data_IF_325954355694
#
_entry.id   IF_325954355694
#
_cell.length_a   1.000
_cell.length_b   1.000
_cell.length_c   1.000
_cell.angle_alpha   90.00
_cell.angle_beta   90.00
_cell.angle_gamma   90.00
#
_symmetry.space_group_name_H-M   'P 1'
#
loop_
_entity.id
_entity.type
_entity.pdbx_description
1 polymer ?
#
# COMPACT_ATOMS: atom_id res chain seq x y z
N UNK A 1 38.97 37.98 -18.92
CA UNK A 1 39.54 37.92 -17.77
C UNK A 1 39.06 36.89 -17.62
N UNK A 2 39.46 35.90 -17.28
CA UNK A 2 39.03 34.68 -16.07
C UNK A 2 37.83 34.53 -14.89
N UNK A 3 37.36 34.18 -15.03
CA UNK A 3 35.75 34.36 -13.84
C UNK A 3 34.71 33.09 -14.29
N UNK A 4 34.96 31.86 -14.54
CA UNK A 4 34.21 30.90 -14.27
C UNK A 4 34.49 29.38 -14.19
N UNK A 5 36.23 29.10 -14.32
CA UNK A 5 36.81 27.93 -14.02
C UNK A 5 37.49 27.84 -12.63
N UNK A 6 37.70 28.81 -11.82
CA UNK A 6 38.23 29.17 -10.87
C UNK A 6 37.05 29.34 -9.55
N UNK A 7 35.96 28.98 -9.85
CA UNK A 7 34.72 28.65 -8.55
C UNK A 7 34.70 27.07 -8.61
N UNK A 8 35.26 26.57 -8.83
CA UNK A 8 34.86 24.90 -8.57
C UNK A 8 36.32 24.56 -7.78
N UNK A 9 36.99 25.05 -7.41
CA UNK A 9 38.32 24.80 -6.68
C UNK A 9 38.05 24.61 -5.39
N UNK A 10 37.05 25.72 -4.86
CA UNK A 10 37.06 26.18 -3.42
C UNK A 10 35.89 25.73 -2.43
N UNK A 11 34.98 24.89 -2.89
CA UNK A 11 34.04 24.19 -2.23
C UNK A 11 34.45 22.84 -1.56
N UNK A 12 35.37 22.32 -1.99
CA UNK A 12 35.72 21.01 -1.05
C UNK A 12 36.57 21.50 0.56
N UNK A 13 36.59 22.97 0.52
CA UNK A 13 37.33 22.63 1.93
C UNK A 13 36.30 23.80 2.49
N UNK A 14 35.30 23.35 3.46
CA UNK A 14 34.52 23.89 4.51
C UNK A 14 33.17 23.17 5.06
N UNK A 15 32.82 22.39 5.53
CA UNK A 15 32.46 22.01 6.29
C UNK A 15 32.33 21.06 7.84
N UNK A 16 33.25 21.07 8.69
CA UNK A 16 33.30 20.22 9.95
C UNK A 16 31.55 20.40 10.64
N UNK A 17 31.07 19.14 10.52
CA UNK A 17 30.34 19.01 11.26
C UNK A 17 30.67 18.45 13.03
N UNK A 18 30.65 19.43 14.04
CA UNK A 18 31.37 18.98 14.96
C UNK A 18 30.00 18.54 16.09
N UNK A 19 30.27 17.32 16.70
CA UNK A 19 28.97 17.01 17.81
C UNK A 19 29.96 16.94 19.07
N UNK A 20 29.66 17.68 20.06
CA UNK A 20 30.25 17.54 21.09
C UNK A 20 30.17 16.77 22.17
N UNK A 21 31.02 16.01 22.69
CA UNK A 21 31.74 14.74 23.60
C UNK A 21 31.48 15.45 25.01
N UNK A 22 30.95 14.41 25.98
CA UNK A 22 31.22 14.19 27.47
C UNK A 22 32.63 13.29 27.47
N UNK A 23 33.57 13.82 27.93
CA UNK A 23 35.27 12.79 28.42
C UNK A 23 35.05 11.96 29.56
N UNK A 24 35.78 10.72 29.12
CA UNK A 24 37.11 10.96 30.21
C UNK A 24 38.46 10.54 29.03
N UNK A 25 39.66 10.71 29.57
CA UNK A 25 40.63 10.54 28.66
C UNK A 25 41.59 9.06 29.19
N UNK A 26 42.43 8.69 28.15
CA UNK A 26 43.06 7.41 28.12
C UNK A 26 44.57 7.56 28.81
N UNK A 27 45.85 5.88 28.38
CA UNK A 27 46.69 5.83 28.11
C UNK A 27 47.18 4.77 27.08
N UNK A 28 47.35 5.43 25.79
CA UNK A 28 49.11 5.14 25.28
C UNK A 28 49.40 3.57 25.12
N UNK A 29 49.84 3.62 24.22
CA UNK A 29 50.58 3.80 23.21
C UNK A 29 50.62 2.62 21.61
N UNK A 30 50.76 3.48 20.81
CA UNK A 30 51.24 2.56 19.23
C UNK A 30 52.84 2.52 19.30
N UNK A 31 53.15 1.68 17.98
CA UNK A 31 53.06 1.14 16.68
C UNK A 31 54.22 -0.13 16.15
N UNK A 32 53.35 -0.54 15.03
CA UNK A 32 54.44 -0.48 13.82
C UNK A 32 54.80 -2.33 13.62
N UNK A 33 54.42 -3.27 13.29
CA UNK A 33 54.44 -3.22 12.01
C UNK A 33 54.08 -4.66 10.52
N UNK A 34 53.44 -4.70 9.70
CA UNK A 34 53.16 -6.02 8.78
C UNK A 34 53.97 -6.85 9.04
N UNK A 35 52.82 -7.98 8.84
CA UNK A 35 53.27 -9.15 7.58
C UNK A 35 51.68 -10.43 7.80
N UNK A 36 51.22 -10.44 6.29
CA UNK A 36 50.42 -11.80 6.39
C UNK A 36 50.73 -12.75 7.12
N UNK A 37 49.49 -13.15 7.60
CA UNK A 37 49.57 -15.09 8.37
C UNK A 37 48.05 -15.31 7.99
N UNK A 38 47.82 -16.14 7.93
CA UNK A 38 46.53 -17.15 8.18
C UNK A 38 46.19 -17.33 8.96
N UNK A 39 45.10 -17.10 9.56
CA UNK A 39 43.86 -17.56 10.35
C UNK A 39 43.63 -18.60 10.82
N UNK A 40 44.45 -19.73 11.73
CA UNK A 40 44.53 -20.65 12.24
C UNK A 40 42.63 -21.11 12.61
N UNK A 41 42.68 -22.27 11.54
CA UNK A 41 41.15 -23.43 12.16
C UNK A 41 41.95 -23.57 13.40
N UNK A 42 41.14 -23.21 14.72
CA UNK A 42 41.62 -23.93 16.02
C UNK A 42 40.54 -24.97 16.56
N UNK A 43 39.19 -25.31 16.06
CA UNK A 43 38.04 -26.03 16.49
C UNK A 43 37.93 -26.78 15.87
N UNK A 44 38.88 -27.14 14.46
CA UNK A 44 38.65 -28.97 13.53
C UNK A 44 38.82 -29.57 13.92
N UNK A 45 40.33 -29.36 14.99
CA UNK A 45 41.74 -30.42 14.78
C UNK A 45 41.54 -31.47 15.66
N UNK A 46 40.55 -31.99 16.87
CA UNK A 46 40.51 -32.83 17.74
C UNK A 46 39.59 -33.85 17.42
N UNK A 47 39.00 -34.35 16.08
CA UNK A 47 38.38 -35.62 15.74
C UNK A 47 39.12 -36.49 14.68
N UNK A 48 40.38 -36.25 14.09
CA UNK A 48 41.51 -37.25 13.61
C UNK A 48 42.25 -37.95 14.86
N UNK A 49 41.64 -38.70 15.48
CA UNK A 49 42.39 -40.12 16.10
C UNK A 49 41.17 -40.75 16.83
N UNK A 50 41.56 -41.98 15.88
CA UNK A 50 40.78 -43.71 16.16
C UNK A 50 39.85 -43.86 15.79
N UNK A 51 39.43 -44.20 15.03
CA UNK A 51 38.10 -44.73 14.39
C UNK A 51 37.27 -43.82 13.11
N UNK A 52 37.92 -44.35 12.06
CA UNK A 52 37.66 -42.95 10.85
C UNK A 52 36.50 -43.32 9.93
N UNK A 53 35.88 -44.91 9.86
CA UNK A 53 35.23 -45.02 9.20
C UNK A 53 33.55 -44.83 9.28
N UNK A 54 33.40 -44.92 10.31
CA UNK A 54 32.07 -45.00 11.03
C UNK A 54 31.33 -43.29 11.60
N UNK A 55 32.31 -42.71 11.61
CA UNK A 55 32.69 -41.21 12.33
C UNK A 55 31.93 -40.27 11.50
N UNK A 56 32.97 -40.33 10.37
CA UNK A 56 32.78 -39.71 9.15
C UNK A 56 31.61 -39.92 8.25
N UNK A 57 30.95 -41.53 8.09
CA UNK A 57 29.80 -41.85 7.23
C UNK A 57 28.52 -41.07 8.31
N UNK A 58 28.31 -41.36 10.18
CA UNK A 58 27.29 -40.38 10.79
C UNK A 58 26.96 -39.15 10.46
N UNK A 59 28.58 -38.52 10.05
CA UNK A 59 28.22 -36.82 9.69
C UNK A 59 27.94 -36.34 8.41
N UNK A 60 28.37 -37.54 7.61
CA UNK A 60 27.97 -37.14 6.41
C UNK A 60 26.64 -37.58 6.11
N UNK A 61 25.75 -38.60 6.58
CA UNK A 61 24.41 -38.95 6.37
C UNK A 61 23.16 -38.30 7.07
N UNK A 62 24.12 -37.43 8.25
CA UNK A 62 23.08 -36.53 9.50
C UNK A 62 22.96 -35.16 8.91
N UNK A 63 23.93 -34.92 8.02
CA UNK A 63 24.12 -33.61 6.73
C UNK A 63 22.81 -34.14 5.75
N UNK A 64 23.45 -35.12 5.31
CA UNK A 64 22.48 -35.32 4.07
C UNK A 64 20.97 -35.87 4.59
N UNK A 65 20.67 -36.13 5.77
CA UNK A 65 19.57 -36.42 6.14
C UNK A 65 18.74 -34.63 6.48
N UNK A 66 19.68 -34.22 6.94
CA UNK A 66 19.30 -32.82 7.04
C UNK A 66 19.01 -31.82 6.26
N UNK A 67 19.68 -32.29 4.91
CA UNK A 67 19.82 -31.15 3.75
C UNK A 67 18.57 -31.29 2.53
N UNK A 68 18.02 -33.22 3.09
CA UNK A 68 17.08 -33.87 2.59
C UNK A 68 16.03 -33.41 3.27
N UNK A 69 15.69 -33.22 4.43
CA UNK A 69 14.55 -32.81 5.38
C UNK A 69 14.63 -31.27 4.64
N UNK A 70 15.59 -30.23 5.04
CA UNK A 70 15.54 -28.47 4.27
C UNK A 70 14.79 -28.42 3.00
N UNK A 71 15.48 -29.59 1.56
CA UNK A 71 14.62 -29.86 0.71
C UNK A 71 13.36 -30.11 0.77
N UNK A 72 13.29 -31.18 1.32
CA UNK A 72 11.48 -31.49 1.60
C UNK A 72 10.73 -30.17 2.40
N UNK A 73 11.08 -29.33 3.45
CA UNK A 73 10.29 -28.74 4.06
C UNK A 73 10.31 -27.43 2.77
N UNK A 74 11.22 -27.53 1.76
CA UNK A 74 10.96 -26.02 0.79
C UNK A 74 10.02 -26.75 0.33
N UNK A 75 9.34 -28.29 -0.43
CA UNK A 75 8.67 -28.61 -0.98
C UNK A 75 9.43 -29.24 -2.59
N UNK A 76 10.69 -29.81 -1.94
CA UNK A 76 11.54 -30.37 -3.54
C UNK A 76 11.65 -32.25 -3.01
N UNK A 77 10.66 -32.77 -4.03
CA UNK A 77 10.89 -34.61 -4.10
C UNK A 77 12.27 -35.17 -4.27
N UNK A 78 12.43 -35.99 -3.75
CA UNK A 78 14.03 -36.41 -4.73
C UNK A 78 12.99 -37.80 -5.06
N UNK A 79 12.31 -38.08 -6.31
CA UNK A 79 11.98 -39.76 -6.89
C UNK A 79 10.79 -39.66 -7.51
N UNK A 80 9.97 -38.35 -8.00
CA UNK A 80 8.94 -37.92 -9.10
C UNK A 80 9.64 -36.05 -9.27
N UNK A 81 8.91 -36.34 -9.96
CA UNK A 81 9.84 -34.42 -10.15
C UNK A 81 8.89 -33.52 -9.61
N UNK A 82 9.30 -32.88 -8.80
CA UNK A 82 8.79 -31.35 -7.61
C UNK A 82 7.99 -30.53 -8.79
N UNK A 83 6.48 -29.82 -7.74
CA UNK A 83 6.07 -28.95 -8.10
C UNK A 83 6.00 -28.11 -7.10
N UNK A 84 6.24 -26.90 -7.13
CA UNK A 84 6.24 -25.70 -5.80
C UNK A 84 5.84 -24.28 -6.98
N UNK A 85 4.36 -24.04 -6.27
CA UNK A 85 4.31 -22.15 -6.04
C UNK A 85 5.35 -21.14 -5.88
N UNK A 86 6.21 -20.82 -6.26
CA UNK A 86 7.45 -20.09 -5.92
C UNK A 86 6.75 -18.63 -5.85
N UNK A 87 5.90 -17.97 -6.55
CA UNK A 87 5.60 -16.34 -6.41
C UNK A 87 4.19 -16.34 -6.88
N UNK A 88 3.51 -15.18 -6.03
CA UNK A 88 2.43 -14.13 -6.66
C UNK A 88 2.89 -13.22 -7.06
N UNK A 89 1.88 -12.74 -7.82
CA UNK A 89 2.03 -11.28 -8.04
C UNK A 89 0.42 -10.37 -8.34
N UNK A 90 0.05 -8.89 -8.48
CA UNK A 90 -0.92 -8.70 -8.72
C UNK A 90 -0.56 -7.74 -10.32
N UNK A 91 -1.42 -7.80 -11.10
CA UNK A 91 -1.15 -7.30 -12.74
C UNK A 91 -2.52 -5.86 -12.07
N UNK A 92 -1.61 -5.22 -12.10
CA UNK A 92 -2.97 -4.15 -11.57
C UNK A 92 -3.43 -3.37 -13.31
N UNK A 93 -2.61 -3.45 -14.48
CA UNK A 93 -3.01 -2.74 -15.56
C UNK A 93 -4.27 -3.68 -15.88
N UNK A 94 -4.85 -5.24 -15.70
CA UNK A 94 -5.40 -5.85 -16.39
C UNK A 94 -6.41 -6.50 -14.97
N UNK A 95 -6.31 -6.31 -13.97
CA UNK A 95 -7.26 -6.36 -12.54
C UNK A 95 -6.94 -8.19 -12.59
N UNK A 96 -5.46 -8.57 -12.46
CA UNK A 96 -5.44 -9.98 -12.51
C UNK A 96 -4.30 -10.15 -11.14
N UNK A 97 -4.16 -11.76 -10.70
CA UNK A 97 -3.26 -12.56 -10.10
C UNK A 97 -2.82 -12.83 -10.92
N UNK A 98 -1.63 -12.94 -11.22
CA UNK A 98 -0.35 -13.94 -11.43
C UNK A 98 0.68 -14.52 -10.46
N UNK A 99 0.02 -16.10 -11.17
CA UNK A 99 0.90 -17.12 -10.40
C UNK A 99 2.08 -17.74 -11.07
N UNK A 100 3.49 -18.22 -10.15
CA UNK A 100 4.51 -18.52 -10.33
C UNK A 100 4.69 -19.45 -10.30
N UNK A 101 4.48 -21.12 -11.29
CA UNK A 101 4.53 -22.45 -10.94
C UNK A 101 6.15 -22.94 -11.39
N UNK A 102 7.02 -24.02 -10.71
CA UNK A 102 8.15 -24.41 -10.87
C UNK A 102 7.75 -25.46 -11.17
N UNK A 103 8.60 -26.24 -11.74
CA UNK A 103 8.66 -27.76 -12.22
C UNK A 103 10.19 -28.19 -12.14
N UNK A 104 10.40 -29.18 -11.46
CA UNK A 104 11.82 -29.91 -11.48
C UNK A 104 12.74 -30.00 -10.32
N UNK A 105 13.63 -30.38 -10.25
CA UNK A 105 14.87 -29.73 -9.58
C UNK A 105 16.10 -28.83 -10.43
N UNK A 106 16.55 -27.73 -9.45
CA UNK A 106 17.04 -26.87 -10.41
C UNK A 106 18.64 -27.62 -11.12
N UNK A 107 18.70 -28.86 -11.15
CA UNK A 107 19.90 -29.57 -11.57
C UNK A 107 19.30 -30.63 -12.68
N UNK A 108 17.71 -30.77 -12.53
CA UNK A 108 17.70 -32.19 -13.87
C UNK A 108 16.45 -31.51 -15.06
N UNK A 109 16.70 -31.42 -15.69
CA UNK A 109 15.70 -30.00 -16.87
C UNK A 109 14.48 -31.50 -17.14
N UNK A 110 13.72 -31.58 -16.60
CA UNK A 110 12.41 -31.83 -18.07
C UNK A 110 11.21 -31.44 -16.82
N UNK A 111 10.77 -30.33 -17.17
CA UNK A 111 8.96 -30.17 -16.96
C UNK A 111 8.05 -31.17 -17.39
N UNK A 112 7.36 -32.19 -17.23
CA UNK A 112 6.39 -32.52 -17.86
C UNK A 112 5.70 -31.73 -18.77
N UNK A 113 5.25 -32.36 -20.07
CA UNK A 113 4.60 -31.37 -20.83
C UNK A 113 3.05 -31.80 -20.33
N UNK A 114 2.78 -32.18 -19.54
CA UNK A 114 1.23 -32.78 -19.32
C UNK A 114 0.53 -31.63 -18.51
N UNK A 115 -0.71 -31.43 -18.39
CA UNK A 115 -1.65 -30.65 -18.08
C UNK A 115 -1.42 -30.56 -16.41
N UNK A 116 -1.48 -28.97 -16.21
CA UNK A 116 -1.17 -28.78 -14.79
C UNK A 116 -3.05 -28.31 -14.11
N UNK A 117 -3.08 -28.70 -13.39
CA UNK A 117 -5.05 -28.21 -12.96
C UNK A 117 -4.23 -27.18 -11.95
N UNK A 118 -5.51 -26.04 -11.29
CA UNK A 118 -4.77 -25.11 -10.72
C UNK A 118 -5.80 -24.66 -10.03
N UNK A 119 -6.40 -24.87 -8.83
CA UNK A 119 -7.27 -23.97 -8.38
C UNK A 119 -7.40 -22.81 -7.08
N UNK A 120 -8.22 -22.16 -7.03
CA UNK A 120 -8.13 -21.03 -6.41
C UNK A 120 -9.27 -21.40 -4.70
N UNK A 121 -8.69 -21.18 -3.81
CA UNK A 121 -9.77 -21.10 -2.58
C UNK A 121 -10.11 -20.16 -1.70
N UNK A 122 -11.23 -19.80 -1.28
CA UNK A 122 -10.92 -18.61 -0.52
C UNK A 122 -11.70 -19.20 1.61
N UNK A 123 -10.57 -19.23 1.79
CA UNK A 123 -10.78 -20.16 3.13
C UNK A 123 -10.62 -21.55 2.87
N UNK A 124 -11.83 -21.87 2.75
CA UNK A 124 -12.14 -23.65 2.70
C UNK A 124 -12.69 -23.84 1.58
N UNK A 125 -13.33 -23.34 0.57
CA UNK A 125 -14.08 -23.13 -0.27
C UNK A 125 -13.25 -23.04 -1.57
N UNK A 126 -13.46 -24.11 -2.39
CA UNK A 126 -12.53 -23.87 -3.76
C UNK A 126 -14.00 -23.45 -4.96
N UNK A 127 -12.91 -21.93 -4.79
CA UNK A 127 -13.79 -21.08 -5.79
C UNK A 127 -13.55 -20.62 -7.12
N UNK A 128 -12.68 -21.26 -7.72
CA UNK A 128 -11.83 -21.44 -9.01
C UNK A 128 -11.49 -22.45 -9.55
N UNK A 129 -11.28 -22.96 -10.79
CA UNK A 129 -10.47 -24.15 -11.46
C UNK A 129 -10.12 -23.57 -12.69
N UNK A 130 -8.58 -23.80 -13.13
CA UNK A 130 -8.40 -23.76 -14.50
C UNK A 130 -7.18 -24.72 -14.72
N UNK A 131 -6.60 -24.71 -15.84
CA UNK A 131 -5.90 -25.78 -16.50
C UNK A 131 -4.35 -24.81 -17.58
N UNK A 132 -3.19 -25.27 -17.06
CA UNK A 132 -2.91 -24.80 -18.12
C UNK A 132 -1.45 -25.69 -18.24
N UNK A 133 -0.48 -25.42 -19.46
CA UNK A 133 0.24 -26.61 -19.80
C UNK A 133 1.47 -25.61 -19.86
N UNK A 134 2.65 -26.50 -18.50
CA UNK A 134 3.70 -25.86 -18.94
C UNK A 134 4.59 -25.89 -20.09
N UNK A 135 5.17 -24.85 -20.71
CA UNK A 135 5.97 -24.36 -22.01
C UNK A 135 7.59 -24.75 -21.52
N UNK A 136 8.14 -24.80 -20.34
CA UNK A 136 9.35 -24.53 -19.62
C UNK A 136 8.98 -25.38 -17.96
N UNK A 137 10.43 -24.98 -17.43
CA UNK A 137 10.24 -25.58 -15.68
C UNK A 137 9.90 -24.50 -15.43
N UNK A 138 9.22 -23.52 -15.99
CA UNK A 138 8.30 -22.23 -15.20
C UNK A 138 6.76 -21.96 -15.79
N UNK A 139 5.85 -21.98 -15.14
CA UNK A 139 4.91 -21.91 -15.75
C UNK A 139 4.08 -20.61 -15.06
N UNK A 140 3.90 -19.62 -15.67
CA UNK A 140 3.03 -18.61 -15.16
C UNK A 140 1.56 -18.33 -16.05
N UNK A 141 1.06 -18.36 -14.48
CA UNK A 141 -0.48 -18.61 -14.99
C UNK A 141 -1.30 -17.23 -14.32
N UNK A 142 -2.24 -16.46 -15.12
CA UNK A 142 -2.66 -15.60 -14.37
C UNK A 142 -4.14 -15.72 -14.90
N UNK A 143 -4.80 -15.17 -14.07
CA UNK A 143 -6.11 -15.12 -13.37
C UNK A 143 -6.58 -14.29 -13.00
N UNK A 144 -7.84 -13.68 -13.98
CA UNK A 144 -8.55 -12.38 -13.71
C UNK A 144 -9.29 -12.24 -11.87
N UNK A 145 -9.64 -11.40 -11.67
CA UNK A 145 -10.17 -11.43 -10.42
C UNK A 145 -11.38 -11.61 -10.51
N UNK A 146 -12.34 -10.97 -11.56
CA UNK A 146 -13.34 -11.14 -11.77
C UNK A 146 -14.19 -12.50 -11.88
N UNK A 147 -12.87 -14.00 -12.39
CA UNK A 147 -13.13 -15.05 -12.09
C UNK A 147 -13.30 -15.59 -10.60
N UNK A 148 -12.40 -15.03 -9.80
CA UNK A 148 -12.74 -16.11 -8.77
C UNK A 148 -13.11 -15.13 -7.20
N UNK A 149 -12.80 -13.99 -7.60
CA UNK A 149 -12.82 -13.21 -6.22
C UNK A 149 -14.13 -12.95 -5.65
N UNK A 150 -14.09 -13.36 -3.94
CA UNK A 150 -15.17 -13.78 -3.15
C UNK A 150 -15.57 -12.73 -2.03
N UNK A 151 -14.51 -11.50 -1.91
CA UNK A 151 -14.31 -10.40 -1.10
C UNK A 151 -12.97 -10.10 0.01
N UNK A 152 -13.00 -9.45 0.23
CA UNK A 152 -11.61 -9.32 1.01
C UNK A 152 -11.16 -10.28 2.00
N UNK A 153 -9.84 -10.22 2.34
CA UNK A 153 -9.06 -11.35 3.28
C UNK A 153 -8.96 -11.14 4.03
N UNK A 154 -8.57 -9.80 4.71
CA UNK A 154 -8.65 -8.78 6.10
C UNK A 154 -9.80 -8.56 6.49
N UNK A 155 -9.58 -9.88 8.09
CA UNK A 155 -10.81 -9.70 9.36
C UNK A 155 -12.06 -9.61 9.03
N UNK A 156 -12.35 -10.58 7.75
CA UNK A 156 -13.75 -10.97 6.98
C UNK A 156 -14.21 -12.04 7.66
N UNK A 157 -13.70 -12.78 9.13
CA UNK A 157 -13.84 -13.67 9.12
C UNK A 157 -14.50 -14.03 10.69
N UNK A 158 -14.63 -15.03 11.06
CA UNK A 158 -15.74 -15.40 13.03
C UNK A 158 -14.13 -14.18 13.51
N UNK A 159 -14.57 -13.51 14.40
CA UNK A 159 -14.16 -12.91 15.33
C UNK A 159 -12.76 -11.84 15.20
N UNK A 160 -13.05 -11.71 13.79
CA UNK A 160 -11.99 -10.57 12.85
C UNK A 160 -10.94 -11.52 12.30
N UNK A 161 -10.85 -12.55 12.21
CA UNK A 161 -9.92 -13.25 11.29
C UNK A 161 -9.78 -13.19 10.09
N UNK A 162 -8.43 -13.27 9.27
CA UNK A 162 -8.31 -13.65 8.19
C UNK A 162 -8.91 -14.57 7.38
N UNK A 163 -9.33 -14.24 6.03
CA UNK A 163 -9.95 -15.70 5.19
C UNK A 163 -8.80 -15.29 3.92
N UNK A 164 -8.00 -16.26 3.89
CA UNK A 164 -7.20 -16.07 2.89
C UNK A 164 -7.31 -16.80 1.62
N UNK A 165 -6.57 -16.54 0.20
CA UNK A 165 -7.01 -16.91 -0.82
C UNK A 165 -5.80 -18.10 -1.04
N UNK A 166 -6.00 -19.29 -1.13
CA UNK A 166 -5.30 -20.48 -1.32
C UNK A 166 -5.55 -20.57 -2.83
N UNK A 167 -3.94 -21.18 -3.24
CA UNK A 167 -3.67 -21.94 -4.75
C UNK A 167 -3.16 -23.10 -4.82
N UNK A 168 -4.01 -23.74 -5.03
CA UNK A 168 -3.54 -25.20 -5.18
C UNK A 168 -3.15 -25.78 -6.99
N UNK A 169 -2.21 -26.33 -7.16
CA UNK A 169 -1.66 -27.30 -8.02
C UNK A 169 -1.37 -28.39 -7.98
N UNK A 170 -1.79 -29.45 -9.22
CA UNK A 170 -1.65 -30.48 -8.95
C UNK A 170 -1.64 -31.27 -10.75
N UNK A 171 -0.38 -31.94 -10.61
CA UNK A 171 -0.41 -32.83 -12.42
C UNK A 171 0.30 -34.54 -12.35
N UNK A 172 -0.68 -34.71 -12.28
CA UNK A 172 -1.24 -36.14 -12.33
C UNK A 172 -0.96 -36.48 -10.63
N UNK A 173 -0.31 -37.36 -10.64
CA UNK A 173 0.53 -37.74 -8.96
C UNK A 173 1.21 -36.64 -8.19
N UNK A 174 1.41 -35.48 -9.19
CA UNK A 174 2.21 -34.65 -8.88
C UNK A 174 1.50 -33.32 -7.93
N UNK A 175 1.74 -32.57 -6.71
CA UNK A 175 1.11 -32.21 -5.83
C UNK A 175 1.68 -31.03 -5.24
N UNK A 176 1.69 -29.58 -5.78
CA UNK A 176 2.50 -28.44 -5.00
C UNK A 176 1.83 -28.28 -3.49
N UNK A 177 2.87 -28.18 -2.23
CA UNK A 177 2.09 -27.93 -1.13
C UNK A 177 0.75 -26.35 -1.93
N UNK A 178 -0.13 -26.75 -0.55
CA UNK A 178 -0.76 -25.08 -1.02
C UNK A 178 -0.04 -24.40 -0.78
N UNK A 179 -0.33 -23.06 -1.17
CA UNK A 179 0.22 -21.72 -1.06
C UNK A 179 -0.27 -20.99 -0.34
N UNK A 180 -0.94 -20.16 0.85
CA UNK A 180 -1.63 -19.10 1.12
C UNK A 180 -1.24 -17.80 0.44
N UNK A 181 -2.03 -16.48 0.30
CA UNK A 181 -1.98 -15.73 -0.54
C UNK A 181 -1.22 -15.02 0.79
N UNK A 182 -0.22 -14.52 1.50
CA UNK A 182 -0.36 -13.60 2.99
C UNK A 182 0.81 -12.41 2.81
N UNK A 183 0.80 -11.00 3.31
CA UNK A 183 -0.12 -10.78 4.22
C UNK A 183 -1.51 -10.73 3.62
N UNK A 184 -2.95 -10.95 4.32
CA UNK A 184 -4.40 -10.73 3.63
C UNK A 184 -4.64 -9.68 2.86
N UNK A 185 -4.20 -8.61 3.01
CA UNK A 185 -3.98 -7.33 2.45
C UNK A 185 -3.78 -7.40 1.49
N UNK A 186 -2.92 -7.64 0.70
CA UNK A 186 -2.47 -8.40 -0.52
C UNK A 186 -3.88 -8.65 -1.65
N UNK A 187 -4.64 -9.38 -1.13
CA UNK A 187 -5.75 -9.69 -1.87
C UNK A 187 -7.05 -8.73 -1.60
N UNK A 188 -6.95 -8.10 -1.12
CA UNK A 188 -8.35 -6.77 -0.92
C UNK A 188 -8.27 -6.26 -2.14
N UNK A 189 -9.69 -5.63 -2.23
CA UNK A 189 -10.11 -5.15 -3.55
C UNK A 189 -11.17 -4.28 -3.42
N UNK A 190 -12.04 -4.88 -2.17
CA UNK A 190 -13.39 -3.98 -2.03
C UNK A 190 -13.81 -3.07 -1.39
N UNK A 191 -13.80 -1.88 -1.61
CA UNK A 191 -14.25 -1.04 -0.69
C UNK A 191 -15.80 -0.58 0.56
N UNK A 192 -15.60 -0.65 1.41
CA UNK A 192 -16.58 -0.62 2.30
C UNK A 192 -17.18 0.73 3.51
N UNK A 193 -15.86 1.20 2.90
CA UNK A 193 -15.86 2.57 4.15
C UNK A 193 -15.41 3.88 3.60
N UNK A 194 -15.71 4.93 4.22
CA UNK A 194 -15.20 5.84 3.48
C UNK A 194 -15.22 7.06 3.99
N UNK A 195 -14.32 8.10 4.64
CA UNK A 195 -14.59 9.28 5.24
C UNK A 195 -14.23 10.41 4.35
N UNK A 196 -15.01 11.63 4.98
CA UNK A 196 -14.33 12.94 4.03
C UNK A 196 -14.71 13.95 5.18
N UNK A 197 -13.64 15.12 4.65
CA UNK A 197 -13.62 16.23 5.52
C UNK A 197 -13.45 17.26 4.83
N UNK A 198 -14.25 18.57 5.24
CA UNK A 198 -14.17 19.87 4.87
C UNK A 198 -13.45 20.79 5.88
N UNK A 199 -12.54 21.38 5.62
CA UNK A 199 -11.33 22.04 6.34
C UNK A 199 -11.62 23.56 6.12
N UNK A 200 -11.87 24.30 6.91
CA UNK A 200 -12.17 25.79 6.67
C UNK A 200 -11.17 26.52 6.56
N UNK A 201 -10.62 27.09 5.47
CA UNK A 201 -9.90 28.28 5.42
C UNK A 201 -10.29 29.21 5.78
N UNK A 202 -9.64 30.17 6.73
CA UNK A 202 -9.40 31.46 6.48
C UNK A 202 -8.20 32.45 7.17
N UNK A 203 -7.89 33.51 7.03
CA UNK A 203 -7.72 34.82 7.07
C UNK A 203 -7.98 35.73 7.98
N UNK A 204 -7.05 36.01 9.28
CA UNK A 204 -7.13 37.21 10.20
C UNK A 204 -7.40 38.68 9.07
N UNK A 205 -8.71 39.31 9.74
CA UNK A 205 -8.91 40.70 8.87
C UNK A 205 -9.51 41.13 9.88
N UNK A 206 -9.50 42.57 10.19
CA UNK A 206 -10.46 43.52 10.80
C UNK A 206 -11.12 44.70 10.15
N UNK A 207 -10.40 44.52 9.06
CA UNK A 207 -10.41 45.54 8.01
C UNK A 207 -11.38 45.24 6.74
N UNK A 208 -11.67 44.06 6.93
CA UNK A 208 -12.02 43.59 5.24
C UNK A 208 -13.33 42.32 6.11
N UNK A 209 -13.57 41.90 7.16
CA UNK A 209 -14.48 41.06 8.12
C UNK A 209 -14.23 41.52 9.91
N UNK A 210 -15.17 40.84 10.27
CA UNK A 210 -15.48 41.02 11.47
C UNK A 210 -14.63 39.94 12.51
N UNK A 211 -13.12 40.40 12.29
CA UNK A 211 -12.08 39.25 12.65
C UNK A 211 -11.37 37.80 12.02
N UNK A 212 -12.00 37.19 11.06
CA UNK A 212 -11.76 36.11 10.35
C UNK A 212 -12.51 36.30 9.55
N UNK A 213 -11.63 35.94 8.25
CA UNK A 213 -12.62 35.70 6.48
C UNK A 213 -12.18 34.55 6.27
N UNK A 214 -13.52 34.17 5.40
CA UNK A 214 -13.58 32.49 5.66
C UNK A 214 -13.13 32.70 3.79
N UNK A 215 -11.69 32.13 3.48
CA UNK A 215 -11.14 32.25 2.61
C UNK A 215 -11.61 30.99 1.52
N UNK A 216 -12.23 29.85 2.16
CA UNK A 216 -12.83 28.80 0.84
C UNK A 216 -12.70 27.34 1.98
N UNK A 217 -12.96 26.30 1.02
CA UNK A 217 -12.29 24.76 1.78
C UNK A 217 -11.65 24.01 1.30
N UNK A 218 -10.55 23.57 2.01
CA UNK A 218 -9.96 22.23 1.84
C UNK A 218 -10.57 20.80 1.98
N UNK A 219 -10.32 19.86 0.99
CA UNK A 219 -11.38 18.88 0.99
C UNK A 219 -10.31 17.43 1.02
N UNK A 220 -10.31 16.73 2.18
CA UNK A 220 -10.04 15.39 1.93
C UNK A 220 -10.48 14.19 2.04
N UNK A 221 -10.58 13.41 1.37
CA UNK A 221 -11.22 11.79 1.23
C UNK A 221 -10.71 10.54 2.05
N UNK A 222 -10.70 10.27 2.57
CA UNK A 222 -10.03 8.51 3.43
C UNK A 222 -11.22 7.44 2.50
N UNK A 223 -10.52 6.66 2.11
CA UNK A 223 -11.59 5.23 1.66
C UNK A 223 -10.67 3.94 1.41
N UNK A 224 -11.75 2.98 1.75
CA UNK A 224 -10.80 1.33 1.84
C UNK A 224 -11.90 0.59 2.78
N UNK A 225 -11.27 0.37 3.59
CA UNK A 225 -12.01 -1.16 4.92
C UNK A 225 -11.86 -0.34 6.04
N UNK A 226 -12.98 -0.92 7.18
CA UNK A 226 -12.51 -0.72 8.44
C UNK A 226 -11.64 -1.28 8.96
N UNK A 227 -10.32 -0.79 9.55
CA UNK A 227 -9.16 -0.98 10.22
C UNK A 227 -9.88 -2.40 11.06
N UNK A 228 -9.11 -3.46 11.66
CA UNK A 228 -9.41 -4.66 12.11
C UNK A 228 -9.43 -4.69 13.55
N UNK A 229 -8.14 -3.76 13.71
CA UNK A 229 -8.12 -3.68 15.36
C UNK A 229 -8.16 -2.06 15.69
N UNK A 230 -8.57 -1.19 14.95
CA UNK A 230 -9.30 0.16 15.19
C UNK A 230 -10.40 0.58 14.32
N UNK A 231 -11.31 0.91 14.91
CA UNK A 231 -12.63 0.98 14.22
C UNK A 231 -12.78 2.48 13.95
N UNK A 232 -11.64 3.48 14.74
CA UNK A 232 -11.70 4.94 13.96
C UNK A 232 -11.07 5.42 12.86
N UNK A 233 -10.32 3.95 12.24
CA UNK A 233 -9.29 4.09 11.07
C UNK A 233 -9.50 3.28 9.92
N UNK A 234 -9.46 3.69 8.99
CA UNK A 234 -9.64 3.04 7.06
C UNK A 234 -8.52 2.94 6.89
N UNK A 235 -8.68 1.61 6.67
CA UNK A 235 -7.22 0.58 6.05
C UNK A 235 -7.30 1.08 4.29
N UNK A 236 -6.49 1.59 3.51
CA UNK A 236 -6.64 1.80 2.10
C UNK A 236 -6.51 0.27 1.76
N UNK A 237 -7.32 0.23 0.35
CA UNK A 237 -7.10 -0.41 -0.35
C UNK A 237 -6.36 -0.69 -1.89
N UNK A 238 -5.93 -1.04 -2.24
CA UNK A 238 -4.98 -0.83 -3.95
C UNK A 238 -6.42 -1.65 -4.90
N UNK A 239 -6.87 -1.11 -5.39
CA UNK A 239 -7.90 -1.54 -6.39
C UNK A 239 -8.25 0.10 -7.56
N UNK A 240 -8.94 -0.09 -8.44
CA UNK A 240 -9.27 0.29 -9.37
C UNK A 240 -10.67 0.85 -9.49
N UNK A 241 -10.69 2.15 -9.10
CA UNK A 241 -12.24 2.92 -9.02
C UNK A 241 -12.01 3.95 -9.33
N UNK A 242 -13.30 4.78 -8.79
CA UNK A 242 -13.76 6.32 -9.80
C UNK A 242 -14.44 7.28 -8.21
N UNK A 243 -14.05 8.58 -7.60
CA UNK A 243 -14.57 9.22 -7.32
C UNK A 243 -15.20 10.37 -7.34
N UNK A 244 -16.67 10.73 -7.25
CA UNK A 244 -17.10 11.83 -7.44
C UNK A 244 -17.61 12.70 -6.65
N UNK A 245 -16.64 13.89 -5.69
CA UNK A 245 -17.18 14.54 -4.62
C UNK A 245 -17.97 15.62 -4.68
N UNK A 246 -18.61 16.39 -4.10
CA UNK A 246 -19.23 17.34 -4.06
C UNK A 246 -19.67 17.87 -2.62
N UNK A 247 -19.66 19.20 -2.78
CA UNK A 247 -19.93 20.46 -1.85
C UNK A 247 -21.26 20.09 -1.81
N UNK A 248 -22.38 19.94 -0.89
CA UNK A 248 -23.83 19.88 -0.41
C UNK A 248 -24.23 20.99 0.37
N UNK A 249 -25.17 22.06 0.15
CA UNK A 249 -25.94 23.13 0.97
C UNK A 249 -26.93 22.60 1.58
N UNK A 250 -27.19 22.62 2.91
CA UNK A 250 -28.53 22.18 3.19
C UNK A 250 -28.69 20.55 3.23
N UNK A 251 -28.51 19.76 3.03
CA UNK A 251 -28.28 18.52 2.98
C UNK A 251 -28.59 17.89 1.86
N UNK A 252 -28.80 18.92 0.99
CA UNK A 252 -29.70 18.19 -0.75
C UNK A 252 -29.07 19.17 -1.62
N UNK A 253 -28.90 20.57 -1.76
CA UNK A 253 -28.18 20.75 -2.79
C UNK A 253 -26.81 21.00 -3.00
N UNK A 254 -26.50 20.13 -4.08
CA UNK A 254 -25.31 20.30 -4.89
C UNK A 254 -24.67 21.88 -4.87
N UNK A 255 -23.98 22.72 -4.47
CA UNK A 255 -23.47 23.78 -4.89
C UNK A 255 -22.02 23.83 -5.32
N UNK A 256 -21.31 22.38 -5.39
CA UNK A 256 -20.03 22.41 -5.97
C UNK A 256 -19.80 20.75 -6.26
N UNK A 257 -19.07 20.95 -7.76
CA UNK A 257 -18.96 19.31 -8.07
C UNK A 257 -16.99 19.21 -8.68
N UNK A 258 -16.24 18.75 -7.57
CA UNK A 258 -14.87 18.32 -8.31
C UNK A 258 -14.56 17.80 -9.48
N UNK A 259 -13.48 17.80 -9.96
CA UNK A 259 -13.52 16.93 -10.92
C UNK A 259 -13.42 15.23 -10.52
N UNK A 260 -13.75 14.53 -11.56
CA UNK A 260 -13.99 13.19 -11.22
C UNK A 260 -12.15 12.60 -10.99
N UNK A 261 -12.05 11.52 -9.90
CA UNK A 261 -10.99 11.09 -9.31
C UNK A 261 -10.45 9.80 -10.01
N UNK A 262 -9.50 9.11 -10.67
CA UNK A 262 -9.64 7.92 -11.08
C UNK A 262 -8.59 7.85 -10.15
N UNK A 263 -8.60 6.66 -9.70
CA UNK A 263 -7.61 5.20 -8.92
C UNK A 263 -7.40 4.55 -9.65
N UNK A 264 -6.07 3.82 -10.35
CA UNK A 264 -5.89 2.93 -10.49
C UNK A 264 -4.25 2.02 -9.53
N UNK A 265 -4.63 1.26 -9.53
CA UNK A 265 -3.97 0.56 -7.86
C UNK A 265 -4.03 1.35 -6.98
N UNK A 266 -3.08 2.01 -6.36
CA UNK A 266 -2.86 2.72 -5.11
C UNK A 266 -2.91 4.41 -5.70
N UNK A 267 -2.56 4.33 -7.02
CA UNK A 267 -2.63 5.78 -7.52
C UNK A 267 -3.89 6.84 -7.80
N UNK A 268 -4.10 7.72 -7.49
CA UNK A 268 -5.38 8.87 -7.45
C UNK A 268 -4.66 9.70 -8.52
N UNK A 269 -5.51 10.24 -9.43
CA UNK A 269 -5.13 10.94 -10.31
C UNK A 269 -6.34 11.57 -10.77
N UNK A 270 -6.87 12.90 -10.74
CA UNK A 270 -7.95 14.00 -11.79
C UNK A 270 -7.48 15.08 -12.08
N UNK A 271 -7.84 14.90 -13.45
CA UNK A 271 -7.56 16.31 -14.31
C UNK A 271 -8.36 17.33 -14.56
N UNK A 272 -8.23 18.46 -14.36
CA UNK A 272 -8.92 19.46 -14.70
C UNK A 272 -8.09 20.77 -14.83
N UNK A 273 -8.75 22.09 -15.57
CA UNK A 273 -8.12 23.24 -16.07
C UNK A 273 -7.11 24.32 -14.19
N UNK A 274 -6.28 24.28 -14.28
CA UNK A 274 -5.30 24.94 -13.32
C UNK A 274 -5.29 24.30 -12.03
N UNK A 275 -5.13 25.08 -11.00
CA UNK A 275 -4.42 24.21 -9.60
C UNK A 275 -5.49 22.92 -9.90
N UNK A 276 -6.38 23.18 -10.12
CA UNK A 276 -7.72 21.72 -9.74
C UNK A 276 -6.94 20.57 -10.63
N UNK A 277 -6.22 20.54 -10.91
CA UNK A 277 -5.39 18.55 -11.64
C UNK A 277 -4.68 18.69 -10.18
N UNK A 278 -4.42 17.26 -9.99
CA UNK A 278 -3.49 16.66 -8.98
C UNK A 278 -3.43 15.41 -9.24
N UNK A 279 -2.78 14.50 -8.11
CA UNK A 279 -2.69 13.29 -8.19
C UNK A 279 -1.88 13.34 -6.70
N UNK A 280 -2.28 12.10 -6.02
CA UNK A 280 -1.87 11.79 -4.38
C UNK A 280 -1.99 9.76 -4.54
N UNK A 281 -1.54 9.43 -3.23
CA UNK A 281 -1.65 7.98 -3.07
C UNK A 281 -2.81 7.80 -2.01
N UNK A 282 -3.64 6.49 -2.19
CA UNK A 282 -4.60 6.35 -1.42
C UNK A 282 -4.32 5.40 0.12
N UNK A 283 -2.89 5.16 -0.19
CA UNK A 283 -2.26 4.69 0.81
C UNK A 283 -1.75 5.58 1.90
N UNK A 284 -1.54 6.99 1.93
CA UNK A 284 -1.78 8.12 2.95
C UNK A 284 -2.62 8.44 3.22
N UNK A 285 -3.70 6.99 4.05
CA UNK A 285 -4.80 7.66 4.34
C UNK A 285 -5.74 8.31 4.01
N UNK A 286 -5.08 9.90 4.08
CA UNK A 286 -6.18 11.06 3.34
C UNK A 286 -5.60 11.26 2.36
N UNK A 287 -6.75 11.47 1.16
CA UNK A 287 -6.09 11.71 -0.19
C UNK A 287 -6.80 13.34 0.00
N UNK A 288 -5.72 14.51 -0.02
CA UNK A 288 -6.34 15.79 0.12
C UNK A 288 -5.98 15.71 -1.34
N UNK A 289 -7.45 16.77 -1.54
CA UNK A 289 -7.58 17.15 -2.88
C UNK A 289 -7.56 18.61 -3.33
N UNK A 290 -7.13 18.87 -4.56
CA UNK A 290 -6.76 20.33 -4.92
C UNK A 290 -7.59 21.24 -5.29
N UNK A 291 -7.01 22.80 -5.40
CA UNK A 291 -8.03 23.58 -5.00
C UNK A 291 -8.05 24.72 -5.96
N UNK A 292 -9.01 25.35 -6.15
CA UNK A 292 -9.10 27.02 -7.34
C UNK A 292 -8.45 27.53 -7.05
N UNK A 293 -7.66 28.00 -5.71
CA UNK A 293 -6.85 28.78 -5.09
C UNK A 293 -5.73 28.39 -4.00
N UNK A 294 -4.84 29.17 -3.38
CA UNK A 294 -4.12 28.78 -2.32
C UNK A 294 -3.92 29.46 -1.45
N UNK A 295 -3.27 28.93 0.01
CA UNK A 295 -3.26 29.82 1.00
C UNK A 295 -2.04 30.14 1.10
N UNK A 296 -1.60 31.13 2.24
CA UNK A 296 -0.26 31.50 2.39
C UNK A 296 1.30 30.42 2.62
N UNK A 297 0.41 29.24 2.74
CA UNK A 297 1.10 27.97 3.06
C UNK A 297 1.62 26.70 2.04
N UNK A 298 1.07 27.24 0.86
CA UNK A 298 0.67 26.11 -0.03
C UNK A 298 -0.31 24.81 0.17
N UNK A 299 -0.99 25.34 1.22
CA UNK A 299 -2.56 24.47 1.24
C UNK A 299 -3.55 24.99 0.02
N UNK A 300 -3.65 24.28 -0.85
CA UNK A 300 -4.82 24.23 -1.81
C UNK A 300 -6.53 24.16 -1.31
N UNK A 301 -7.25 25.15 -2.14
CA UNK A 301 -8.81 24.89 -1.33
C UNK A 301 -9.28 25.35 -2.45
N UNK A 302 -10.79 25.31 -2.28
CA UNK A 302 -11.64 26.13 -3.15
C UNK A 302 -12.20 27.02 -2.68
N UNK A 303 -12.05 27.95 -3.64
CA UNK A 303 -12.28 29.46 -3.22
C UNK A 303 -13.57 29.38 -2.91
N UNK A 304 -14.04 30.36 -1.84
CA UNK A 304 -15.81 30.94 -1.48
C UNK A 304 -16.62 30.74 -2.37
N UNK A 305 -16.03 31.76 -3.35
CA UNK A 305 -16.91 32.69 -4.44
C UNK A 305 -17.54 30.95 -5.41
N UNK A 306 -16.72 29.76 -5.79
CA UNK A 306 -16.80 28.86 -6.18
C UNK A 306 -18.71 27.78 -5.91
N UNK A 307 -18.76 28.33 -4.82
CA UNK A 307 -19.99 27.32 -3.82
C UNK A 307 -20.78 28.04 -2.96
N UNK A 308 -20.19 29.08 -2.70
CA UNK A 308 -21.20 30.19 -1.66
C UNK A 308 -22.45 29.86 -2.10
N UNK A 309 -23.01 30.34 -0.95
CA UNK A 309 -24.86 30.18 -1.09
C UNK A 309 -25.35 31.14 -0.16
N UNK A 310 -25.49 30.91 0.86
CA UNK A 310 -25.54 31.70 1.91
C UNK A 310 -25.16 31.12 3.19
N UNK A 311 -25.63 32.13 4.18
CA UNK A 311 -25.13 31.19 5.94
C UNK A 311 -25.74 30.09 6.13
N UNK A 312 -25.35 28.39 6.38
CA UNK A 312 -25.68 27.45 6.51
C UNK A 312 -24.73 26.06 7.15
N UNK A 313 -25.50 24.82 6.38
CA UNK A 313 -24.67 23.47 6.43
C UNK A 313 -24.14 23.22 5.30
N UNK A 314 -23.04 23.00 5.60
CA UNK A 314 -21.94 22.60 3.80
C UNK A 314 -21.26 20.91 4.75
N UNK A 315 -21.31 20.48 4.11
CA UNK A 315 -20.99 18.75 3.69
C UNK A 315 -20.06 18.47 2.52
N UNK A 316 -19.28 17.69 2.48
CA UNK A 316 -18.80 16.73 1.05
C UNK A 316 -19.36 15.45 1.49
N UNK A 317 -20.09 14.65 0.19
CA UNK A 317 -20.66 14.13 -0.49
C UNK A 317 -19.59 13.45 -1.29
N UNK A 318 -19.41 12.33 -1.28
CA UNK A 318 -18.39 11.90 -2.51
C UNK A 318 -19.39 9.75 -2.42
N UNK A 319 -19.17 9.93 -3.86
CA UNK A 319 -19.61 9.03 -4.56
C UNK A 319 -18.37 8.06 -5.03
N UNK A 320 -18.43 6.78 -4.12
CA UNK A 320 -17.28 5.68 -5.16
C UNK A 320 -17.78 4.74 -6.06
N UNK A 321 -17.49 4.84 -7.06
CA UNK A 321 -18.08 3.90 -7.90
C UNK A 321 -16.63 2.76 -8.43
N UNK A 322 -17.04 1.57 -8.47
CA UNK A 322 -15.97 0.73 -8.41
C UNK A 322 -16.72 0.37 -9.42
N UNK A 323 -15.90 0.22 -10.62
CA UNK A 323 -16.57 -0.76 -12.02
C UNK A 323 -17.01 -2.24 -11.65
N UNK A 324 -17.80 -2.35 -12.29
CA UNK A 324 -18.06 -3.79 -12.22
C UNK A 324 -17.45 -4.63 -12.42
N UNK A 325 -16.07 -4.90 -12.06
CA UNK A 325 -15.29 -5.90 -12.19
C UNK A 325 -15.16 -6.72 -11.07
N UNK A 326 -15.85 -6.82 -10.11
CA UNK A 326 -15.84 -7.61 -8.65
C UNK A 326 -17.38 -8.31 -8.36
N UNK A 327 -17.66 -9.63 -8.97
CA UNK A 327 -19.12 -10.08 -8.91
C UNK A 327 -19.13 -10.25 -7.06
N UNK A 328 -19.44 -9.25 -6.28
CA UNK A 328 -19.72 -9.40 -4.87
C UNK A 328 -20.58 -8.72 -4.60
N UNK A 329 -21.30 -9.00 -3.38
CA UNK A 329 -22.30 -8.10 -2.71
C UNK A 329 -22.18 -6.88 -1.89
N UNK A 330 -22.54 -6.02 -2.41
CA UNK A 330 -22.29 -4.33 -2.02
C UNK A 330 -21.25 -3.42 -2.63
N UNK A 331 -20.57 -3.96 -3.74
CA UNK A 331 -19.20 -3.32 -3.96
C UNK A 331 -19.26 -2.74 -5.52
N UNK A 332 -20.72 -2.06 -5.68
CA UNK A 332 -21.18 -1.05 -6.89
C UNK A 332 -20.80 0.29 -6.11
N UNK A 333 -22.13 1.25 -7.11
CA UNK A 333 -21.73 2.62 -6.76
C UNK A 333 -22.21 3.00 -5.03
N UNK A 334 -20.93 3.27 -4.15
CA UNK A 334 -21.15 3.56 -2.64
C UNK A 334 -21.25 5.25 -1.97
N UNK A 335 -21.49 5.79 -1.57
CA UNK A 335 -22.01 7.21 -1.10
C UNK A 335 -22.07 7.17 0.55
N UNK A 336 -21.23 8.28 0.37
CA UNK A 336 -20.12 8.40 1.92
C UNK A 336 -20.77 9.99 2.00
N UNK A 337 -20.68 10.72 3.31
CA UNK A 337 -20.92 11.77 3.67
C UNK A 337 -20.06 12.21 4.99
N UNK A 338 -19.55 13.53 4.66
CA UNK A 338 -18.72 13.69 6.53
C UNK A 338 -19.83 14.57 6.95
N UNK A 339 -19.09 14.28 8.21
CA UNK A 339 -20.10 15.87 8.72
C UNK A 339 -20.15 17.39 8.66
N UNK A 340 -21.34 17.56 8.54
CA UNK A 340 -21.76 18.81 7.76
C UNK A 340 -20.87 20.26 8.94
N UNK A 341 -20.47 20.86 8.44
CA UNK A 341 -20.19 22.40 9.00
C UNK A 341 -21.00 23.52 8.67
N UNK A 342 -21.77 24.10 9.88
CA UNK A 342 -22.56 25.34 9.79
C UNK A 342 -21.67 26.49 9.50
N UNK A 343 -21.57 27.48 8.18
CA UNK A 343 -20.63 28.41 8.67
C UNK A 343 -21.55 29.94 8.14
N UNK A 344 -21.05 30.25 8.92
CA UNK A 344 -21.39 31.73 9.27
C UNK A 344 -20.85 32.75 8.04
N UNK A 345 -21.28 32.56 6.85
CA UNK A 345 -20.38 33.31 6.34
C UNK A 345 -20.89 35.07 6.44
N UNK A 346 -21.79 35.00 6.07
CA UNK A 346 -22.59 36.42 6.36
C UNK A 346 -21.70 37.22 7.70
N UNK A 347 -22.73 36.55 8.75
CA UNK A 347 -22.22 36.75 10.43
C UNK A 347 -21.02 37.50 10.53
N UNK A 348 -19.55 36.52 9.88
CA UNK A 348 -18.41 36.75 10.22
C UNK A 348 -17.49 37.89 8.69
N UNK A 349 -18.26 38.13 8.01
CA UNK A 349 -17.93 38.77 6.84
C UNK A 349 -18.32 40.56 6.92
N UNK A 350 -19.05 40.77 7.87
CA UNK A 350 -19.49 42.22 7.92
C UNK A 350 -18.83 43.08 8.98
N UNK A 351 -17.54 43.48 8.42
CA UNK A 351 -16.38 44.55 9.09
C UNK A 351 -17.40 45.75 10.02
N UNK A 352 -18.67 45.98 9.92
CA UNK A 352 -19.52 47.30 10.53
C UNK A 352 -20.97 46.83 11.30
N UNK A 353 -20.68 45.22 11.42
CA UNK A 353 -22.37 44.82 11.79
C UNK A 353 -22.52 44.74 13.42
N UNK A 354 -21.28 45.27 14.20
CA UNK A 354 -21.00 44.98 15.70
C UNK A 354 -21.67 43.65 16.36
N UNK A 355 -22.16 42.81 15.46
CA UNK A 355 -22.31 41.20 15.53
C UNK A 355 -20.69 40.59 16.67
N UNK A 356 -21.04 39.60 17.21
CA UNK A 356 -19.90 39.13 17.40
C UNK A 356 -19.49 37.82 16.56
N UNK A 357 -18.13 37.49 16.03
CA UNK A 357 -17.29 36.16 15.70
C UNK A 357 -18.35 35.22 16.25
N UNK A 358 -19.10 34.42 15.03
CA UNK A 358 -19.78 33.11 15.19
C UNK A 358 -19.11 31.80 14.37
N UNK A 359 -18.30 30.91 15.88
CA UNK A 359 -17.99 30.03 15.15
C UNK A 359 -18.14 29.15 14.75
N UNK A 360 -17.33 28.37 13.34
CA UNK A 360 -18.16 26.90 12.97
C UNK A 360 -17.67 26.00 13.30
N UNK A 361 -18.91 25.33 13.42
CA UNK A 361 -19.81 23.91 13.85
C UNK A 361 -20.46 23.05 13.11
N UNK A 362 -20.53 22.03 13.68
CA UNK A 362 -20.95 20.45 13.48
C UNK A 362 -22.51 20.99 13.26
N UNK A 363 -23.22 20.86 11.98
CA UNK A 363 -24.27 20.22 11.56
C UNK A 363 -24.58 18.72 11.61
#
# INVERSE_FOLDING_TARGET
MSGLLDKAKEAEASKKVVTESIKIEPEVSEPVTNSSTEIKSSKFNNIMSNGMGIKIGAVVVTLLVLFVGYQVAMGFSFGSGSMTITDHSIEEDNDALKIQIRFGNPFLSSASKDTVQISVSYGDEEVFTTTATPSSNLLNVEIPFSDFYQGNSRAVGPSGADVLYKINANQGDLKATEYSIEPANIMDRTITKGDGELIVMSTNSNTECNGVCHDGVSMRVSMGVQDAVNTDLISHIDSDYRINAQIIYEGSQVVYSYPQIQVNGFLAQWSSSGLLSGAGSVEDSWLQLSGSDSGNFGIEYIARDDFYQDDGCYMLRFTLDMDSTYDVDNVGTLTFESPGYELHWNANEGASDGDNYQPTGEC
#
